data_IF_580065348771
#
_entry.id   IF_580065348771
#
_cell.length_a   1.000
_cell.length_b   1.000
_cell.length_c   1.000
_cell.angle_alpha   90.00
_cell.angle_beta   90.00
_cell.angle_gamma   90.00
#
_symmetry.space_group_name_H-M   'P 1'
#
loop_
_entity.id
_entity.type
_entity.pdbx_description
1 polymer ?
#
# COMPACT_ATOMS: atom_id res chain seq x y z
N UNK A 1 -3.47 -1.88 21.62
CA UNK A 1 -4.26 -1.38 20.11
C UNK A 1 -3.37 -1.05 19.25
N UNK A 2 -2.96 0.06 19.48
CA UNK A 2 -1.57 1.14 18.67
C UNK A 2 -0.87 -0.12 18.04
N UNK A 3 0.04 -0.80 19.30
CA UNK A 3 0.40 -1.70 18.73
C UNK A 3 0.63 -2.36 17.40
N UNK A 4 -0.79 -2.76 17.29
CA UNK A 4 -1.63 -3.46 15.44
C UNK A 4 -1.19 -2.62 14.45
N UNK A 5 -1.03 -1.62 14.72
CA UNK A 5 -0.62 -0.48 13.60
C UNK A 5 0.76 -0.24 12.89
N UNK A 6 1.43 -0.24 14.30
CA UNK A 6 3.06 0.11 14.32
C UNK A 6 3.91 -0.58 14.20
N UNK A 7 3.71 -2.61 14.18
CA UNK A 7 4.48 -3.39 14.34
C UNK A 7 4.91 -3.27 12.31
N UNK A 8 6.58 -2.82 12.28
CA UNK A 8 6.56 -2.90 10.63
C UNK A 8 6.68 -4.56 10.09
N UNK A 9 6.75 -5.61 11.36
CA UNK A 9 7.54 -7.29 10.90
C UNK A 9 6.13 -8.05 10.90
N UNK A 10 5.07 -7.41 10.63
CA UNK A 10 3.79 -9.00 10.97
C UNK A 10 3.27 -8.47 9.66
N UNK A 11 3.59 -8.23 8.40
CA UNK A 11 2.54 -7.94 7.01
C UNK A 11 1.98 -9.23 6.24
N UNK A 12 1.73 -10.52 6.98
CA UNK A 12 1.76 -11.34 5.56
C UNK A 12 0.48 -12.08 5.57
N UNK A 13 -0.84 -11.64 5.81
CA UNK A 13 -1.61 -11.79 5.27
C UNK A 13 -2.69 -10.98 5.05
N UNK A 14 -3.93 -11.03 3.65
CA UNK A 14 -4.89 -10.74 3.17
C UNK A 14 -6.27 -10.27 3.98
N UNK A 15 -5.98 -10.69 5.41
CA UNK A 15 -6.97 -9.96 6.46
C UNK A 15 -6.52 -8.18 6.57
N UNK A 16 -5.95 -7.68 6.61
CA UNK A 16 -5.47 -6.34 6.87
C UNK A 16 -5.54 -5.26 5.89
N UNK A 17 -6.28 -5.45 4.50
CA UNK A 17 -6.54 -4.39 4.30
C UNK A 17 -7.91 -3.31 5.05
N UNK A 18 -8.96 -4.84 5.15
CA UNK A 18 -10.61 -4.47 5.86
C UNK A 18 -9.97 -3.79 7.37
N UNK A 19 -8.62 -4.33 7.98
CA UNK A 19 -8.71 -4.09 9.38
C UNK A 19 -8.08 -2.77 9.86
N UNK A 20 -7.22 -1.97 8.58
CA UNK A 20 -6.97 -0.81 8.83
C UNK A 20 -8.21 0.70 8.62
N UNK A 21 -9.10 0.18 7.92
CA UNK A 21 -10.39 0.85 7.95
C UNK A 21 -11.34 0.85 9.20
N UNK A 22 -11.50 -0.25 9.49
CA UNK A 22 -12.63 -0.40 10.92
C UNK A 22 -11.77 0.14 11.95
N UNK A 23 -10.48 -0.29 12.16
CA UNK A 23 -9.84 0.75 13.68
C UNK A 23 -10.04 2.52 13.21
N UNK A 24 -10.83 2.91 12.42
CA UNK A 24 -10.92 4.39 12.86
C UNK A 24 -12.28 4.48 13.51
N UNK A 25 -13.24 3.86 13.75
CA UNK A 25 -14.74 3.58 14.03
C UNK A 25 -14.30 2.98 16.11
N UNK A 26 -13.43 1.90 15.69
CA UNK A 26 -12.51 1.63 17.16
C UNK A 26 -11.82 2.57 18.50
N UNK A 27 -11.47 3.59 17.33
CA UNK A 27 -10.70 4.55 18.42
C UNK A 27 -11.41 4.84 19.63
N UNK A 28 -12.34 6.08 19.19
CA UNK A 28 -13.21 6.42 20.01
C UNK A 28 -13.51 5.45 21.32
N UNK A 29 -13.87 4.10 21.03
CA UNK A 29 -14.75 3.36 21.84
C UNK A 29 -13.25 3.18 23.02
N UNK A 30 -12.16 2.35 22.75
CA UNK A 30 -11.10 2.61 23.24
C UNK A 30 -10.22 3.46 23.66
N UNK A 31 -10.31 4.85 23.50
CA UNK A 31 -10.14 5.76 24.67
C UNK A 31 -11.56 6.11 25.35
N UNK A 32 -12.64 6.05 24.85
CA UNK A 32 -13.39 5.89 26.38
C UNK A 32 -13.52 4.68 27.21
N UNK A 33 -13.31 3.44 27.02
CA UNK A 33 -12.81 2.33 27.75
C UNK A 33 -11.58 3.29 28.33
N UNK A 34 -10.73 3.43 27.83
CA UNK A 34 -9.17 3.84 28.74
C UNK A 34 -9.40 4.84 29.63
N UNK A 35 -10.23 5.60 29.10
CA UNK A 35 -11.12 6.75 30.15
C UNK A 35 -11.76 6.30 31.64
N UNK A 36 -12.92 5.36 31.17
CA UNK A 36 -13.44 4.65 32.26
C UNK A 36 -13.14 3.97 32.96
N UNK A 37 -12.02 3.08 32.85
CA UNK A 37 -11.17 2.47 33.73
C UNK A 37 -10.41 3.09 34.48
N UNK A 38 -9.85 4.53 33.84
CA UNK A 38 -8.54 5.10 34.77
C UNK A 38 -9.43 5.96 35.57
N UNK A 39 -11.04 6.27 35.12
CA UNK A 39 -11.70 7.27 36.21
C UNK A 39 -11.79 5.60 37.38
N UNK A 40 -12.46 4.72 37.41
CA UNK A 40 -13.04 4.12 38.12
C UNK A 40 -11.34 3.34 38.86
N UNK A 41 -10.27 3.04 38.36
CA UNK A 41 -9.01 2.97 39.61
C UNK A 41 -8.86 4.41 39.94
N UNK A 42 -8.99 5.38 39.74
CA UNK A 42 -8.71 6.82 40.65
C UNK A 42 -9.40 6.66 41.58
N UNK A 43 -11.40 6.66 41.36
CA UNK A 43 -11.94 6.24 42.38
C UNK A 43 -11.71 5.77 43.43
N UNK A 44 -11.24 4.51 42.82
CA UNK A 44 -10.89 3.22 43.75
C UNK A 44 -9.82 3.21 44.71
N UNK A 45 -8.60 3.91 44.56
CA UNK A 45 -7.63 4.44 44.75
C UNK A 45 -7.90 5.63 45.89
N UNK A 46 -8.69 6.57 45.38
CA UNK A 46 -9.11 7.85 46.71
C UNK A 46 -9.88 7.34 47.55
N UNK A 47 -10.53 6.20 47.60
CA UNK A 47 -11.26 6.16 48.99
C UNK A 47 -10.60 6.29 50.26
N UNK A 48 -10.99 6.84 50.91
CA UNK A 48 -10.18 7.23 52.50
C UNK A 48 -10.54 6.20 53.68
N UNK A 49 -10.08 4.97 52.61
CA UNK A 49 -10.55 3.85 54.22
C UNK A 49 -9.51 3.59 54.60
N UNK A 50 -7.79 3.91 55.13
CA UNK A 50 -6.82 3.95 55.78
C UNK A 50 -5.80 5.08 55.57
N UNK A 51 -5.24 5.51 56.76
CA UNK A 51 -4.36 6.77 56.57
C UNK A 51 -3.14 6.49 56.01
N UNK A 52 -2.46 5.67 56.12
CA UNK A 52 -1.22 5.34 55.04
C UNK A 52 -1.54 5.09 53.60
N UNK A 53 -2.49 4.71 53.11
CA UNK A 53 -3.29 4.55 52.11
C UNK A 53 -2.92 5.97 50.55
N UNK A 54 -3.12 7.11 51.92
CA UNK A 54 -2.96 8.65 50.76
C UNK A 54 -1.76 8.96 49.91
N UNK A 55 -0.94 8.32 50.93
CA UNK A 55 0.04 8.74 50.26
C UNK A 55 0.50 7.95 48.96
N UNK A 56 0.41 6.51 49.26
CA UNK A 56 0.63 5.25 48.40
C UNK A 56 0.02 5.56 46.90
N UNK A 57 -1.54 6.34 47.42
CA UNK A 57 -2.36 6.67 45.73
C UNK A 57 -1.66 8.00 45.30
N UNK A 58 -1.18 8.79 45.80
CA UNK A 58 -0.60 9.43 45.26
C UNK A 58 0.81 9.54 44.55
N UNK A 59 1.68 8.45 45.03
CA UNK A 59 2.66 7.66 44.09
C UNK A 59 2.48 7.11 43.43
N UNK A 60 1.14 6.35 42.97
CA UNK A 60 0.81 5.28 42.01
C UNK A 60 0.40 6.28 40.91
N UNK A 61 -0.29 6.89 40.87
CA UNK A 61 -0.91 8.16 40.44
C UNK A 61 0.09 9.30 39.40
N UNK A 62 0.91 9.62 40.05
CA UNK A 62 2.28 10.00 39.04
C UNK A 62 3.14 9.21 38.26
N UNK A 63 3.03 7.96 39.26
CA UNK A 63 3.87 6.75 38.21
C UNK A 63 3.08 6.40 36.80
N UNK A 64 1.77 6.11 37.35
CA UNK A 64 0.78 6.24 36.33
C UNK A 64 0.87 7.15 34.54
N UNK A 65 0.99 8.61 35.50
CA UNK A 65 1.63 9.74 34.76
C UNK A 65 2.57 9.60 33.67
N UNK A 66 3.47 8.86 34.52
CA UNK A 66 4.90 8.94 33.91
C UNK A 66 4.90 7.66 32.91
N UNK A 67 4.33 6.84 33.45
CA UNK A 67 3.95 5.77 32.08
C UNK A 67 3.36 6.30 30.63
N UNK A 68 2.57 7.27 31.15
CA UNK A 68 1.55 7.30 30.03
C UNK A 68 2.32 8.41 29.22
N UNK A 69 3.17 9.19 30.10
CA UNK A 69 4.12 10.70 29.13
C UNK A 69 5.28 9.67 28.56
N UNK A 70 5.68 9.02 28.91
CA UNK A 70 6.49 8.22 28.25
C UNK A 70 6.15 7.20 27.13
N UNK A 71 4.87 6.36 27.12
CA UNK A 71 3.92 5.98 26.26
C UNK A 71 4.16 6.66 25.27
N UNK A 72 3.54 7.25 25.42
CA UNK A 72 2.91 8.88 23.90
C UNK A 72 4.52 9.01 23.40
N UNK A 73 5.07 9.74 24.29
CA UNK A 73 6.74 10.28 23.45
C UNK A 73 6.80 8.79 22.49
N UNK A 74 7.09 7.64 22.99
CA UNK A 74 7.76 6.14 22.05
C UNK A 74 6.61 6.47 20.65
N UNK A 75 5.04 5.94 21.18
CA UNK A 75 4.01 6.36 20.11
C UNK A 75 4.79 7.06 19.43
N UNK A 76 4.84 8.79 19.40
CA UNK A 76 5.07 8.99 18.53
C UNK A 76 6.24 9.34 17.53
N UNK A 77 7.84 9.16 18.35
CA UNK A 77 8.57 8.67 17.30
C UNK A 77 8.02 7.57 16.50
N UNK A 78 7.61 6.16 17.02
CA UNK A 78 7.21 5.50 15.68
C UNK A 78 6.05 5.89 14.82
N UNK A 79 4.90 7.01 15.19
CA UNK A 79 4.40 7.00 14.07
C UNK A 79 5.19 6.93 12.18
N UNK A 80 4.43 7.08 11.19
CA UNK A 80 5.09 6.79 10.26
C UNK A 80 5.56 8.26 9.99
N UNK A 81 4.78 9.45 9.72
CA UNK A 81 5.08 10.97 9.55
C UNK A 81 6.32 10.99 10.07
N UNK A 82 6.63 11.04 11.24
CA UNK A 82 7.93 11.61 12.56
C UNK A 82 8.92 10.44 12.15
N UNK A 83 9.03 9.18 12.23
CA UNK A 83 10.05 8.62 11.82
C UNK A 83 10.31 8.71 10.11
N UNK A 84 9.66 8.88 9.44
CA UNK A 84 9.84 9.15 8.00
C UNK A 84 10.15 11.01 8.29
N UNK A 85 10.41 11.45 8.88
CA UNK A 85 10.87 13.02 9.50
C UNK A 85 12.05 13.15 9.57
N UNK A 86 12.25 12.10 10.60
CA UNK A 86 13.48 11.74 11.56
C UNK A 86 14.49 11.37 10.28
N UNK A 87 13.81 10.19 9.81
CA UNK A 87 14.91 9.37 8.82
C UNK A 87 15.66 9.91 7.33
N UNK A 88 15.08 11.08 7.07
CA UNK A 88 15.72 12.54 6.04
C UNK A 88 14.76 11.34 4.86
N UNK A 89 13.84 10.51 4.81
CA UNK A 89 12.95 10.07 3.50
C UNK A 89 11.86 10.57 3.35
N UNK A 90 11.07 11.82 4.36
CA UNK A 90 10.07 12.95 4.40
C UNK A 90 10.57 13.88 2.76
N UNK A 91 9.90 13.37 1.78
CA UNK A 91 9.94 14.72 0.82
C UNK A 91 8.76 15.24 0.89
N UNK A 92 8.64 16.54 1.12
CA UNK A 92 7.25 16.99 1.00
C UNK A 92 6.86 17.53 -0.23
N UNK A 93 5.84 16.74 -1.16
CA UNK A 93 5.76 17.11 -2.36
C UNK A 93 4.96 18.10 -2.25
N UNK A 94 4.98 19.33 -3.01
CA UNK A 94 3.88 20.56 -2.97
C UNK A 94 3.25 19.93 -3.71
N UNK A 95 2.00 20.84 -3.11
CA UNK A 95 0.68 20.04 -3.66
C UNK A 95 0.19 21.01 -4.75
N UNK A 96 0.77 21.89 -4.95
CA UNK A 96 0.59 23.18 -6.12
C UNK A 96 1.37 22.31 -7.55
N UNK A 97 2.89 21.64 -6.90
CA UNK A 97 3.29 20.85 -8.09
C UNK A 97 2.70 19.84 -8.53
N UNK A 98 1.58 19.42 -7.93
CA UNK A 98 1.00 18.07 -8.20
C UNK A 98 -0.55 18.93 -8.75
N UNK A 99 -1.10 19.58 -8.47
CA UNK A 99 -2.65 20.22 -9.03
C UNK A 99 -2.38 20.61 -10.59
N UNK A 100 -0.92 21.48 -10.88
CA UNK A 100 -0.23 21.70 -12.40
C UNK A 100 -0.35 20.46 -12.98
N UNK A 101 -0.28 18.85 -12.46
CA UNK A 101 0.06 17.93 -13.65
C UNK A 101 -1.16 17.21 -13.69
N UNK A 102 -2.90 18.02 -13.53
CA UNK A 102 -4.10 17.29 -13.63
C UNK A 102 -5.02 18.54 -14.64
N UNK A 103 -5.69 18.17 -15.11
CA UNK A 103 -5.43 16.41 -15.34
C UNK A 103 -4.58 16.04 -16.66
N UNK A 104 -4.62 14.74 -16.17
CA UNK A 104 -3.24 13.76 -16.74
C UNK A 104 -3.52 13.76 -18.49
N UNK A 105 -2.51 14.19 -19.34
CA UNK A 105 -2.60 13.80 -20.46
C UNK A 105 -2.80 11.99 -20.47
N UNK A 106 -3.78 11.58 -21.15
CA UNK A 106 -3.67 10.31 -21.38
C UNK A 106 -3.21 9.81 -22.51
N UNK A 107 -2.61 10.57 -23.08
CA UNK A 107 -1.40 9.77 -24.18
C UNK A 107 -1.70 9.13 -25.09
N UNK A 108 -3.14 9.76 -25.64
CA UNK A 108 -3.47 8.51 -26.65
C UNK A 108 -5.01 7.47 -26.31
N UNK A 109 -4.49 7.17 -24.60
CA UNK A 109 -5.20 6.15 -24.30
C UNK A 109 -6.85 6.31 -23.87
N UNK A 110 -7.99 5.04 -24.38
CA UNK A 110 -9.05 5.04 -23.95
C UNK A 110 -9.60 4.73 -23.08
N UNK A 111 -10.43 4.99 -22.10
CA UNK A 111 -11.14 4.58 -20.72
C UNK A 111 -11.35 3.18 -20.97
N UNK A 112 -11.37 2.44 -21.98
CA UNK A 112 -11.52 0.89 -22.16
C UNK A 112 -10.52 0.10 -21.82
N UNK A 113 -9.11 0.98 -22.19
CA UNK A 113 -7.96 0.34 -22.17
C UNK A 113 -7.74 0.19 -20.92
N UNK A 114 -6.81 -1.18 -21.24
CA UNK A 114 -6.22 -1.77 -19.37
C UNK A 114 -5.27 -1.37 -18.93
N UNK A 115 -4.60 -1.10 -17.96
CA UNK A 115 -3.53 -0.68 -17.22
C UNK A 115 -3.09 -2.13 -16.67
N UNK A 116 -1.92 -2.35 -16.92
CA UNK A 116 -1.38 -3.77 -16.39
C UNK A 116 -0.10 -3.31 -15.12
N UNK A 117 -0.68 -3.22 -13.78
CA UNK A 117 0.15 -2.99 -12.74
C UNK A 117 -0.23 -3.34 -11.73
N UNK A 118 0.55 -4.08 -11.10
CA UNK A 118 0.61 -4.57 -9.74
C UNK A 118 0.03 -4.42 -8.46
N UNK A 119 -0.12 -3.25 -8.30
CA UNK A 119 -0.40 -2.37 -7.10
C UNK A 119 -1.60 -1.50 -7.63
N UNK A 120 -1.85 -1.11 -8.53
CA UNK A 120 -3.11 -0.12 -9.74
C UNK A 120 -3.04 0.66 -9.42
N UNK A 121 -2.04 1.42 -8.23
CA UNK A 121 -1.97 3.15 -8.19
C UNK A 121 -2.51 4.00 -8.69
N UNK A 122 -1.59 4.07 -9.96
CA UNK A 122 -1.21 4.99 -11.23
C UNK A 122 -2.64 4.91 -12.10
N UNK A 123 -3.24 3.25 -11.74
CA UNK A 123 -4.42 3.10 -13.28
C UNK A 123 -5.82 4.00 -12.39
N UNK A 124 -6.14 4.39 -11.49
CA UNK A 124 -6.84 5.86 -11.87
C UNK A 124 -7.11 6.85 -12.01
N UNK A 125 -5.48 7.26 -11.95
CA UNK A 125 -5.11 8.56 -12.23
C UNK A 125 -4.95 8.68 -13.84
N UNK A 126 -4.86 8.08 -14.38
CA UNK A 126 -5.33 7.95 -15.66
C UNK A 126 -7.13 7.63 -16.43
N UNK A 127 -7.43 6.94 -15.17
CA UNK A 127 -8.98 6.66 -15.79
C UNK A 127 -8.87 5.33 -16.42
N UNK A 128 -8.29 4.48 -16.04
CA UNK A 128 -8.22 3.26 -16.65
C UNK A 128 -9.02 2.20 -16.38
N UNK A 129 -9.06 0.76 -17.10
CA UNK A 129 -9.23 -0.23 -16.24
C UNK A 129 -8.12 -1.19 -15.40
N UNK A 130 -7.97 -1.54 -14.14
CA UNK A 130 -6.66 -2.04 -13.61
C UNK A 130 -6.54 -3.61 -13.77
N UNK A 131 -5.50 -3.85 -14.53
CA UNK A 131 -5.04 -4.99 -14.24
C UNK A 131 -3.75 -5.76 -13.46
N UNK A 132 -4.70 -6.28 -11.89
CA UNK A 132 -3.25 -6.95 -11.49
C UNK A 132 -2.37 -8.00 -11.60
N UNK A 133 -1.69 -8.34 -12.66
CA UNK A 133 -0.89 -9.84 -12.92
C UNK A 133 -0.14 -10.30 -11.93
N UNK A 134 0.14 -9.92 -10.59
CA UNK A 134 0.53 -10.68 -9.77
C UNK A 134 -0.46 -10.55 -8.77
N UNK A 135 -1.88 -10.35 -8.46
CA UNK A 135 -2.56 -10.72 -7.78
C UNK A 135 -2.45 -11.76 -6.70
N UNK A 136 -2.43 -11.39 -5.65
CA UNK A 136 -1.71 -12.68 -4.09
C UNK A 136 -0.05 -12.58 -4.18
N UNK A 137 0.54 -11.98 -4.70
CA UNK A 137 2.07 -11.50 -4.91
C UNK A 137 2.46 -9.93 -4.66
N UNK A 138 1.04 -9.02 -3.91
CA UNK A 138 1.21 -7.35 -4.22
C UNK A 138 2.49 -7.25 -3.25
N UNK A 139 3.52 -7.67 -2.49
CA UNK A 139 4.33 -7.66 -1.37
C UNK A 139 5.75 -8.39 -1.99
N UNK A 140 5.67 -9.40 -2.93
CA UNK A 140 6.24 -9.85 -2.99
C UNK A 140 7.68 -8.80 -3.51
N UNK A 141 9.01 -8.82 -2.82
CA UNK A 141 10.11 -8.56 -3.45
C UNK A 141 10.59 -9.14 -4.69
N UNK A 142 10.28 -10.59 -5.04
CA UNK A 142 10.98 -11.05 -5.82
C UNK A 142 9.78 -11.56 -6.58
N UNK A 143 9.74 -11.75 -8.14
CA UNK A 143 8.87 -12.74 -8.98
C UNK A 143 8.91 -14.13 -8.76
N UNK A 144 8.18 -14.48 -8.13
CA UNK A 144 7.96 -16.22 -8.61
C UNK A 144 6.93 -16.99 -9.08
N UNK A 145 7.33 -17.47 -10.14
CA UNK A 145 5.94 -18.26 -10.93
C UNK A 145 5.35 -18.94 -10.44
N UNK A 146 4.72 -18.30 -9.87
CA UNK A 146 3.32 -19.63 -8.93
C UNK A 146 1.80 -19.54 -10.01
N UNK A 147 1.44 -20.98 -9.90
CA UNK A 147 0.45 -21.34 -9.96
C UNK A 147 -0.66 -19.63 -10.26
N UNK A 148 -0.84 -18.93 -9.81
CA UNK A 148 -1.80 -18.13 -9.77
C UNK A 148 -1.11 -17.07 -10.69
N UNK A 149 -0.03 -16.83 -10.62
CA UNK A 149 0.31 -16.07 -12.04
C UNK A 149 0.06 -16.65 -13.45
N UNK A 150 0.30 -18.07 -13.48
CA UNK A 150 -0.04 -18.47 -14.56
C UNK A 150 -1.47 -18.46 -14.59
N UNK A 151 -2.66 -18.56 -14.32
CA UNK A 151 -4.26 -18.33 -14.04
C UNK A 151 -4.07 -16.68 -14.67
N UNK A 152 -3.62 -16.00 -14.33
CA UNK A 152 -3.72 -14.54 -14.45
C UNK A 152 -3.01 -13.60 -15.87
N UNK A 153 -2.30 -15.01 -16.47
CA UNK A 153 -1.72 -14.66 -17.33
C UNK A 153 -2.80 -14.87 -18.56
N UNK A 154 -3.25 -16.33 -18.15
CA UNK A 154 -4.78 -16.73 -18.63
C UNK A 154 -5.52 -16.06 -19.05
N UNK A 155 -6.03 -15.56 -17.89
CA UNK A 155 -7.11 -14.46 -18.09
C UNK A 155 -6.56 -13.26 -18.90
N UNK A 156 -5.23 -12.91 -18.65
CA UNK A 156 -4.79 -11.29 -19.50
C UNK A 156 -5.19 -12.13 -20.94
N UNK A 157 -4.40 -12.99 -21.57
CA UNK A 157 -4.69 -13.47 -22.94
C UNK A 157 -6.08 -13.42 -23.64
N UNK A 158 -7.11 -14.13 -22.17
CA UNK A 158 -8.37 -14.30 -22.95
C UNK A 158 -9.39 -12.71 -23.27
N UNK A 159 -8.28 -11.83 -22.49
CA UNK A 159 -9.12 -10.64 -22.27
C UNK A 159 -8.54 -9.96 -23.44
N UNK A 160 -7.20 -9.76 -24.07
CA UNK A 160 -7.08 -9.28 -24.90
C UNK A 160 -7.78 -9.72 -26.31
N UNK A 161 -7.97 -11.41 -26.49
CA UNK A 161 -8.72 -12.02 -27.32
C UNK A 161 -10.11 -11.15 -27.33
N UNK A 162 -10.97 -10.85 -26.58
CA UNK A 162 -11.91 -10.47 -26.29
C UNK A 162 -11.93 -9.16 -26.89
N UNK A 163 -10.57 -8.06 -27.58
CA UNK A 163 -10.17 -6.81 -27.82
C UNK A 163 -10.33 -5.80 -26.87
N UNK A 164 -9.46 -6.16 -25.77
CA UNK A 164 -9.47 -5.26 -25.01
C UNK A 164 -7.67 -4.77 -25.01
N UNK A 165 -7.37 -3.33 -25.09
CA UNK A 165 -5.37 -3.17 -25.37
C UNK A 165 -5.02 -2.78 -23.94
N UNK A 166 -4.12 -3.56 -24.03
CA UNK A 166 -3.49 -3.51 -22.60
C UNK A 166 -2.29 -2.69 -22.52
N UNK A 167 -1.85 -1.90 -21.71
CA UNK A 167 -0.86 -0.98 -21.82
C UNK A 167 -0.17 -1.14 -20.28
N UNK A 168 1.88 -0.99 -19.95
CA UNK A 168 2.25 -1.00 -18.98
C UNK A 168 3.10 0.25 -19.14
N UNK A 169 3.34 0.58 -17.87
CA UNK A 169 4.00 1.65 -17.61
C UNK A 169 5.64 1.90 -17.92
N UNK A 170 6.65 2.73 -18.79
CA UNK A 170 7.74 2.58 -19.00
C UNK A 170 8.58 3.01 -17.74
N UNK A 171 8.25 3.26 -16.99
CA UNK A 171 8.47 3.70 -15.54
C UNK A 171 7.78 2.59 -13.99
N UNK A 172 7.71 1.36 -14.26
CA UNK A 172 6.90 0.86 -13.56
C UNK A 172 7.07 1.27 -11.76
N UNK A 173 5.57 0.96 -11.58
CA UNK A 173 5.52 1.39 -9.96
C UNK A 173 6.73 0.71 -9.06
N UNK A 174 6.88 -0.48 -9.18
CA UNK A 174 7.84 -2.04 -8.99
C UNK A 174 8.88 -2.63 -9.78
N UNK A 175 9.84 -2.99 -8.93
CA UNK A 175 10.80 -3.88 -9.89
C UNK A 175 10.37 -4.67 -10.02
N UNK A 176 9.19 -5.30 -9.30
CA UNK A 176 8.99 -6.86 -9.72
C UNK A 176 7.94 -6.64 -10.77
N UNK A 177 7.34 -5.66 -10.80
CA UNK A 177 6.83 -5.10 -12.26
C UNK A 177 7.21 -5.30 -13.46
N UNK A 178 8.57 -4.95 -13.28
CA UNK A 178 9.52 -5.38 -14.91
C UNK A 178 9.93 -6.51 -14.70
N UNK A 179 10.41 -7.35 -13.98
CA UNK A 179 10.74 -8.82 -14.15
C UNK A 179 9.25 -9.64 -14.61
N UNK A 180 7.91 -9.34 -13.94
CA UNK A 180 6.79 -9.85 -14.44
C UNK A 180 6.63 -9.76 -16.07
N UNK A 181 6.91 -8.26 -16.81
CA UNK A 181 6.41 -7.64 -18.00
C UNK A 181 7.97 -8.32 -18.84
N UNK A 182 9.21 -8.66 -18.61
CA UNK A 182 9.97 -9.87 -19.21
C UNK A 182 9.68 -10.75 -19.18
N UNK A 183 9.02 -11.67 -17.86
CA UNK A 183 8.96 -13.07 -18.01
C UNK A 183 7.72 -13.22 -19.00
N UNK A 184 6.56 -12.30 -18.81
CA UNK A 184 5.65 -12.17 -20.09
C UNK A 184 5.96 -12.10 -21.22
N UNK A 185 7.28 -11.55 -21.57
CA UNK A 185 7.73 -11.85 -22.88
C UNK A 185 8.64 -12.79 -23.42
N UNK A 186 9.50 -13.12 -22.34
CA UNK A 186 10.17 -14.60 -22.64
C UNK A 186 9.78 -15.73 -22.86
N UNK A 187 8.84 -15.75 -21.94
CA UNK A 187 7.85 -17.17 -21.75
C UNK A 187 6.86 -17.67 -22.20
N UNK A 188 6.02 -16.27 -22.25
CA UNK A 188 4.40 -16.24 -22.51
C UNK A 188 3.80 -15.50 -24.25
N UNK A 189 4.96 -15.22 -25.08
CA UNK A 189 4.97 -14.86 -26.17
C UNK A 189 4.15 -13.31 -26.63
N UNK A 190 4.38 -12.75 -24.98
CA UNK A 190 4.05 -11.33 -25.57
C UNK A 190 5.04 -10.75 -26.38
N UNK A 191 4.34 -9.38 -26.77
CA UNK A 191 5.55 -7.97 -27.13
C UNK A 191 5.45 -6.71 -26.20
N UNK A 192 6.47 -6.15 -25.90
CA UNK A 192 6.26 -4.24 -25.21
C UNK A 192 6.39 -3.53 -26.95
N UNK A 193 5.54 -2.74 -27.47
CA UNK A 193 5.48 -2.23 -28.31
C UNK A 193 5.59 -0.40 -27.81
N UNK A 194 6.21 0.14 -27.99
CA UNK A 194 6.15 1.75 -27.86
C UNK A 194 5.23 2.12 -28.20
N UNK A 195 4.28 3.08 -27.10
CA UNK A 195 2.84 3.44 -27.68
C UNK A 195 3.35 5.40 -27.37
N UNK A 196 3.36 5.68 -26.24
CA UNK A 196 3.98 6.94 -25.51
C UNK A 196 4.80 7.23 -25.02
N UNK A 197 4.75 8.56 -24.43
CA UNK A 197 5.96 8.69 -23.62
C UNK A 197 6.22 8.07 -22.20
N UNK A 198 4.85 7.69 -21.49
CA UNK A 198 4.69 7.32 -20.52
C UNK A 198 4.54 5.27 -20.19
N UNK A 199 3.95 4.92 -21.69
CA UNK A 199 3.26 4.01 -22.10
C UNK A 199 4.05 2.88 -23.10
N UNK A 200 3.65 1.70 -22.99
CA UNK A 200 4.32 0.73 -23.85
C UNK A 200 2.91 -0.50 -24.18
N UNK A 201 2.41 -0.48 -25.29
CA UNK A 201 1.15 -1.43 -25.58
C UNK A 201 2.01 -3.02 -25.26
N UNK A 202 1.54 -3.87 -24.50
CA UNK A 202 1.40 -5.17 -24.71
C UNK A 202 0.59 -5.76 -25.53
N UNK A 203 1.23 -6.39 -26.53
CA UNK A 203 0.66 -7.33 -27.57
C UNK A 203 0.89 -9.12 -27.84
N UNK A 204 0.23 -9.89 -28.30
CA UNK A 204 0.41 -11.13 -28.27
C UNK A 204 0.79 -11.70 -29.92
N UNK A 205 2.44 -12.22 -29.60
CA UNK A 205 3.24 -12.59 -30.88
C UNK A 205 2.14 -13.22 -32.07
N UNK A 206 1.41 -13.05 -32.58
CA UNK A 206 0.42 -13.37 -33.61
C UNK A 206 1.52 -14.57 -34.89
N UNK A 207 2.70 -13.66 -35.59
CA UNK A 207 3.74 -14.28 -36.62
C UNK A 207 4.35 -14.67 -36.17
N UNK A 208 5.47 -15.38 -36.70
CA UNK A 208 6.81 -16.02 -36.17
C UNK A 208 7.92 -14.83 -36.91
N UNK A 209 7.35 -13.74 -37.61
CA UNK A 209 8.27 -12.71 -37.49
C UNK A 209 8.84 -11.63 -36.63
N UNK A 210 9.52 -12.28 -35.58
CA UNK A 210 9.69 -12.34 -34.31
C UNK A 210 10.47 -10.62 -34.39
N UNK A 211 9.12 -9.30 -34.26
CA UNK A 211 9.86 -8.37 -33.66
C UNK A 211 9.91 -8.20 -32.06
N UNK A 212 11.39 -8.10 -32.02
CA UNK A 212 11.70 -7.67 -30.75
C UNK A 212 11.06 -7.28 -29.91
N UNK A 213 10.47 -6.76 -28.69
CA UNK A 213 10.01 -5.59 -27.79
C UNK A 213 10.98 -4.23 -28.05
N UNK A 214 10.11 -3.16 -28.08
CA UNK A 214 11.04 -2.22 -28.43
C UNK A 214 12.06 -1.42 -26.92
N UNK A 215 13.48 -1.41 -27.21
CA UNK A 215 14.16 -1.14 -26.42
C UNK A 215 14.10 0.07 -25.09
N UNK A 216 12.90 0.75 -25.79
CA UNK A 216 12.41 1.91 -24.48
C UNK A 216 11.37 1.43 -23.80
N UNK A 217 11.11 0.36 -23.83
CA UNK A 217 10.17 -0.58 -23.17
C UNK A 217 10.94 -1.65 -22.72
N UNK A 218 11.82 -1.26 -21.90
CA UNK A 218 12.58 -2.03 -20.57
C UNK A 218 14.08 -2.74 -21.26
#
# INVERSE_FOLDING_TARGET
LWFFTSSPGAESTLSRAVSRRYMITTFPLFFMLIGFFSIKLLQELGQPRYRNRALLAKTVKIFFVLIIIVFFSIAFIFTQPTFALISNEFKLINPMTLMERYPLDLEGLKKTDVLLDSKGYKTPEYGLIPFNGLLGHEQAEEFNSSSSIQNSIQLLKKTMENGYDFYVLKEPSRAVDKQFFNYLVQNHGFQLIDHSKSFCKLQLVTDISNKPSDKICF
#
